data_IF_097683113349
#
_entry.id   IF_097683113349
#
_cell.length_a   1.000
_cell.length_b   1.000
_cell.length_c   1.000
_cell.angle_alpha   90.00
_cell.angle_beta   90.00
_cell.angle_gamma   90.00
#
_symmetry.space_group_name_H-M   'P 1'
#
loop_
_entity.id
_entity.type
_entity.pdbx_description
1 polymer ?
#
# COMPACT_ATOMS: atom_id res chain seq x y z
N UNK A 1 -12.74 5.43 -13.97
CA UNK A 1 -12.45 5.86 -12.94
C UNK A 1 -11.31 5.07 -12.67
N UNK A 2 -10.01 5.84 -12.02
CA UNK A 2 -8.75 5.19 -11.70
C UNK A 2 -9.28 4.51 -10.36
N UNK A 3 -9.56 2.98 -10.26
CA UNK A 3 -9.55 2.79 -8.66
C UNK A 3 -8.26 2.43 -8.61
N UNK A 4 -8.12 2.76 -7.39
CA UNK A 4 -6.50 2.56 -6.80
C UNK A 4 -6.98 0.87 -6.21
N UNK A 5 -6.08 0.16 -7.41
CA UNK A 5 -5.69 -1.46 -6.70
C UNK A 5 -4.67 -1.02 -6.12
N UNK A 6 -4.43 -1.82 -4.71
CA UNK A 6 -3.24 -2.43 -3.94
C UNK A 6 -3.51 -3.88 -3.63
N UNK A 7 -2.22 -4.44 -4.08
CA UNK A 7 -2.01 -5.82 -3.61
C UNK A 7 -1.61 -5.91 -2.51
N UNK A 8 -1.69 -6.47 -1.57
CA UNK A 8 -1.32 -6.78 -0.52
C UNK A 8 -1.36 -8.27 0.03
N UNK A 9 -0.33 -8.73 0.80
CA UNK A 9 -0.17 -10.21 1.61
C UNK A 9 -1.53 -10.36 2.76
N UNK A 10 -2.52 -11.12 2.28
CA UNK A 10 -3.13 -11.45 3.10
C UNK A 10 -3.29 -10.93 4.64
N UNK A 11 -2.97 -11.43 6.11
CA UNK A 11 -2.87 -11.02 7.07
C UNK A 11 -1.70 -10.34 7.52
N UNK A 12 -1.43 -8.83 6.34
CA UNK A 12 -0.85 -8.06 6.40
C UNK A 12 -1.15 -6.44 7.88
N UNK A 13 -0.60 -6.27 8.73
CA UNK A 13 -0.91 -5.71 9.45
C UNK A 13 -0.24 -4.18 9.43
N UNK A 14 -0.59 -2.93 10.00
CA UNK A 14 0.02 -1.62 9.84
C UNK A 14 0.02 -1.59 8.86
N UNK A 15 -0.91 -1.88 7.39
CA UNK A 15 -0.93 -0.88 6.12
C UNK A 15 -1.85 0.63 6.39
N UNK A 16 -1.12 1.36 5.39
CA UNK A 16 -1.78 2.69 4.81
C UNK A 16 -1.89 2.20 3.68
N UNK A 17 -3.31 3.15 3.19
CA UNK A 17 -3.71 3.18 2.04
C UNK A 17 -3.66 4.54 1.39
N UNK A 18 -3.76 5.38 0.12
CA UNK A 18 -3.77 6.20 -0.47
C UNK A 18 -5.27 6.59 -0.50
N UNK A 19 -5.97 7.66 -0.85
CA UNK A 19 -7.08 8.03 -1.35
C UNK A 19 -7.05 9.32 -1.99
N UNK A 20 -8.18 8.94 -3.05
CA UNK A 20 -8.33 11.08 -3.84
C UNK A 20 -9.89 11.34 -3.58
N UNK A 21 -9.77 12.43 -2.30
CA UNK A 21 -11.21 12.69 -2.46
C UNK A 21 -11.39 14.20 -3.43
N UNK A 22 -12.48 14.50 -4.19
CA UNK A 22 -13.08 15.18 -5.35
C UNK A 22 -13.96 15.88 -4.81
N UNK A 23 -14.32 17.26 -5.01
CA UNK A 23 -15.48 18.12 -4.96
C UNK A 23 -15.67 18.18 -6.82
N UNK A 24 -17.07 18.64 -7.03
CA UNK A 24 -17.43 19.31 -8.30
C UNK A 24 -16.59 20.83 -8.52
N UNK A 25 -14.85 20.29 -9.34
CA UNK A 25 -14.43 21.23 -9.53
C UNK A 25 -13.07 21.61 -8.85
N UNK A 26 -12.72 20.27 -8.31
CA UNK A 26 -11.21 20.41 -7.39
C UNK A 26 -11.49 19.36 -7.11
N UNK A 27 -10.16 19.44 -6.28
CA UNK A 27 -9.62 18.22 -5.02
C UNK A 27 -9.97 18.42 -3.50
N UNK A 28 -10.74 18.07 -3.16
CA UNK A 28 -11.76 18.34 -2.21
C UNK A 28 -10.51 18.42 -0.87
N UNK A 29 -10.05 19.38 -0.16
CA UNK A 29 -8.99 19.20 1.01
C UNK A 29 -9.95 19.72 2.48
N UNK A 30 -9.10 19.43 3.55
CA UNK A 30 -9.55 20.51 4.65
C UNK A 30 -10.81 19.21 5.56
N UNK A 31 -11.14 18.18 4.92
CA UNK A 31 -11.93 16.85 5.42
C UNK A 31 -10.89 16.24 6.64
N UNK A 32 -11.51 16.68 7.76
CA UNK A 32 -10.97 15.60 8.84
C UNK A 32 -12.01 14.54 9.49
N UNK A 33 -11.39 13.46 10.03
CA UNK A 33 -11.79 12.42 10.92
C UNK A 33 -12.94 12.46 11.84
N UNK A 34 -13.01 13.23 12.41
CA UNK A 34 -14.35 14.62 13.00
C UNK A 34 -15.60 15.09 12.23
N UNK A 35 -15.41 15.21 10.61
CA UNK A 35 -16.39 15.28 9.83
C UNK A 35 -17.53 14.88 9.94
N UNK A 36 -18.88 15.58 10.31
CA UNK A 36 -20.28 15.24 10.51
C UNK A 36 -20.43 13.88 9.42
N UNK A 37 -20.46 13.95 8.14
CA UNK A 37 -20.95 13.51 7.22
C UNK A 37 -19.58 12.73 6.17
N UNK A 38 -19.08 12.29 7.19
CA UNK A 38 -17.83 11.25 7.01
C UNK A 38 -17.92 9.91 7.35
N UNK A 39 -18.26 8.75 6.68
CA UNK A 39 -18.41 7.47 6.77
C UNK A 39 -17.25 6.69 6.44
N UNK A 40 -16.77 5.67 6.58
CA UNK A 40 -16.08 4.88 5.97
C UNK A 40 -16.16 3.22 6.29
N UNK A 41 -16.34 2.59 4.95
CA UNK A 41 -16.26 1.31 5.43
C UNK A 41 -15.47 0.12 3.89
N UNK A 42 -15.13 -1.28 4.58
CA UNK A 42 -14.98 -1.91 3.89
C UNK A 42 -16.08 -3.02 3.85
N UNK A 43 -15.53 -3.42 2.49
CA UNK A 43 -16.64 -4.81 1.49
C UNK A 43 -15.52 -6.03 1.69
N UNK A 44 -16.12 -7.00 2.13
CA UNK A 44 -14.89 -8.09 1.56
C UNK A 44 -15.47 -9.36 0.49
N UNK A 45 -15.03 -9.85 0.08
CA UNK A 45 -15.52 -10.82 -0.70
C UNK A 45 -16.43 -12.12 -0.56
N UNK A 46 -16.07 -12.02 0.49
CA UNK A 46 -17.36 -12.90 1.36
C UNK A 46 -18.78 -12.26 0.93
N UNK A 47 -18.96 -10.99 1.04
CA UNK A 47 -20.23 -10.51 1.26
C UNK A 47 -20.02 -9.74 2.72
N UNK A 48 -18.98 -9.37 3.72
CA UNK A 48 -19.12 -8.87 4.82
C UNK A 48 -19.19 -7.08 4.48
N UNK A 49 -19.61 -6.70 5.45
CA UNK A 49 -19.55 -5.57 5.62
C UNK A 49 -19.45 -4.76 6.86
N UNK A 50 -18.21 -4.18 7.20
CA UNK A 50 -17.80 -3.35 8.13
C UNK A 50 -17.91 -1.98 8.19
N UNK A 51 -18.21 -1.12 9.18
CA UNK A 51 -17.91 0.39 9.43
C UNK A 51 -16.39 0.51 10.06
N UNK A 52 -15.63 1.70 9.31
CA UNK A 52 -14.27 1.77 10.09
C UNK A 52 -14.48 2.64 10.72
N UNK A 53 -14.09 2.52 11.86
CA UNK A 53 -13.96 3.74 13.19
C UNK A 53 -12.82 4.68 12.84
N UNK A 54 -13.57 5.94 12.46
CA UNK A 54 -12.58 7.17 11.93
C UNK A 54 -12.20 7.89 13.53
N UNK A 55 -10.66 7.76 13.15
CA UNK A 55 -9.86 8.31 13.91
C UNK A 55 -8.88 9.19 13.34
N UNK A 56 -8.56 10.25 14.18
CA UNK A 56 -7.33 11.69 13.40
C UNK A 56 -5.80 10.61 13.37
N UNK A 57 -5.35 11.17 11.85
CA UNK A 57 -4.42 10.58 11.98
C UNK A 57 -3.03 11.39 11.57
N UNK A 58 -2.07 10.82 11.36
CA UNK A 58 -0.60 11.65 11.26
C UNK A 58 -0.29 11.30 9.78
N UNK A 59 0.17 11.81 9.16
CA UNK A 59 0.45 11.31 7.58
C UNK A 59 2.32 10.60 7.77
N UNK A 60 2.34 9.36 7.16
CA UNK A 60 3.01 8.53 6.96
C UNK A 60 3.38 7.76 8.14
N UNK A 61 2.17 7.63 9.10
CA UNK A 61 1.59 6.84 10.59
C UNK A 61 0.76 6.14 10.35
N UNK A 62 0.79 4.63 10.40
CA UNK A 62 -0.13 3.86 10.77
C UNK A 62 -0.83 4.32 12.19
N UNK A 63 -2.31 4.25 12.14
CA UNK A 63 -3.29 4.45 13.28
C UNK A 63 -4.19 3.39 13.26
N UNK A 64 -4.88 2.59 13.53
CA UNK A 64 -5.93 2.01 12.98
C UNK A 64 -7.62 3.12 13.23
N UNK A 65 -7.61 2.52 11.98
CA UNK A 65 -8.79 3.84 10.97
C UNK A 65 -8.30 5.09 10.90
N UNK A 66 -6.90 5.88 11.21
CA UNK A 66 -6.45 6.87 10.86
C UNK A 66 -6.88 8.08 9.31
N UNK A 67 -7.23 8.65 9.75
CA UNK A 67 -7.82 9.13 8.35
C UNK A 67 -7.16 10.72 8.66
N UNK A 68 -6.25 11.29 7.64
CA UNK A 68 -5.34 12.24 7.06
C UNK A 68 -5.22 12.94 6.12
N UNK A 69 -5.42 14.06 5.86
CA UNK A 69 -4.63 14.62 4.59
C UNK A 69 -3.29 15.10 4.62
N UNK A 70 -2.92 14.02 3.51
CA UNK A 70 -1.36 14.32 3.11
C UNK A 70 -0.90 15.76 3.39
N UNK A 71 -1.27 16.40 2.73
CA UNK A 71 -0.52 17.79 2.42
C UNK A 71 -1.13 18.46 1.27
N UNK A 72 -2.23 19.53 1.74
CA UNK A 72 -3.39 20.47 1.44
C UNK A 72 -2.27 21.16 -0.05
N UNK A 73 -1.07 21.90 -0.06
CA UNK A 73 -0.78 22.34 -0.85
C UNK A 73 -0.03 21.75 -2.00
N UNK A 74 1.00 20.37 -1.42
CA UNK A 74 1.69 20.10 -2.49
C UNK A 74 0.70 18.67 -3.09
N UNK A 75 -0.04 17.94 -2.54
CA UNK A 75 -1.00 17.32 -3.27
C UNK A 75 -2.18 17.17 -2.52
N UNK A 76 -2.94 18.06 -3.15
CA UNK A 76 -4.37 18.58 -2.04
C UNK A 76 -5.49 17.22 -2.59
N UNK A 77 -5.81 17.05 -1.87
CA UNK A 77 -6.95 16.00 -1.46
C UNK A 77 -6.46 14.76 -1.82
N UNK A 78 -5.61 14.51 -1.53
CA UNK A 78 -4.84 13.09 -1.14
C UNK A 78 -4.99 12.73 0.39
N UNK A 79 -5.28 11.96 0.80
CA UNK A 79 -6.04 11.36 2.27
C UNK A 79 -4.91 10.42 2.18
N UNK A 80 -4.28 9.96 3.37
CA UNK A 80 -4.15 8.51 3.92
C UNK A 80 -5.46 8.27 4.68
N UNK A 81 -5.72 6.52 5.23
CA UNK A 81 -6.23 6.32 5.70
C UNK A 81 -5.69 4.95 6.20
N UNK A 82 -5.75 4.53 7.39
CA UNK A 82 -4.78 3.09 8.43
C UNK A 82 -5.77 2.33 8.18
N UNK A 83 -5.42 1.80 7.62
CA UNK A 83 -6.64 0.54 7.20
C UNK A 83 -6.47 -0.97 8.29
N UNK A 84 -7.34 -1.32 9.24
CA UNK A 84 -7.77 -2.44 10.33
C UNK A 84 -7.74 -3.02 10.09
N UNK A 85 -6.56 -4.02 10.50
CA UNK A 85 -6.35 -5.36 10.36
C UNK A 85 -7.35 -6.25 10.01
N UNK A 86 -8.59 -5.95 10.73
CA UNK A 86 -9.84 -7.03 10.23
C UNK A 86 -10.27 -7.20 8.58
N UNK A 87 -9.65 -6.01 7.90
CA UNK A 87 -9.99 -5.82 6.59
C UNK A 87 -9.54 -6.74 5.46
N UNK A 88 -8.24 -6.97 6.24
CA UNK A 88 -6.92 -7.86 5.64
C UNK A 88 -6.97 -8.82 6.38
N UNK A 89 -7.66 -9.24 7.20
CA UNK A 89 -8.08 -10.68 7.87
C UNK A 89 -8.05 -12.11 6.54
N UNK A 90 -7.61 -12.86 7.25
CA UNK A 90 -7.69 -14.33 6.18
C UNK A 90 -9.15 -15.01 5.71
N UNK A 91 -9.57 -15.65 5.13
CA UNK A 91 -10.78 -15.97 4.45
C UNK A 91 -11.70 -15.12 3.35
N UNK A 92 -10.77 -14.26 2.49
CA UNK A 92 -11.33 -13.15 1.57
C UNK A 92 -10.32 -13.02 0.32
N UNK A 93 -10.60 -13.08 -0.48
CA UNK A 93 -9.60 -12.91 -1.79
C UNK A 93 -9.26 -11.25 -2.29
N UNK A 94 -10.27 -10.34 -1.52
CA UNK A 94 -10.52 -9.00 -2.29
C UNK A 94 -11.06 -8.24 -1.09
N UNK A 95 -10.64 -7.23 -0.67
CA UNK A 95 -11.60 -6.14 0.25
C UNK A 95 -11.82 -4.79 -0.26
N UNK A 96 -12.72 -4.28 -0.63
CA UNK A 96 -13.11 -2.67 -1.11
C UNK A 96 -13.61 -1.77 -0.25
N UNK A 97 -12.78 -0.74 -0.45
CA UNK A 97 -12.40 0.63 1.16
C UNK A 97 -13.50 1.58 0.45
N UNK A 98 -14.44 1.79 1.11
CA UNK A 98 -15.72 3.05 0.39
C UNK A 98 -15.50 4.07 1.66
N UNK A 99 -15.43 5.33 1.35
CA UNK A 99 -15.38 6.20 2.04
C UNK A 99 -16.90 7.41 1.02
N UNK A 100 -17.55 7.88 1.96
CA UNK A 100 -18.35 8.90 1.71
C UNK A 100 -18.36 10.44 2.53
N UNK A 101 -18.25 11.66 2.07
CA UNK A 101 -18.18 12.33 3.03
C UNK A 101 -18.74 13.77 2.43
N UNK A 102 -20.06 14.18 2.92
CA UNK A 102 -20.91 14.75 2.45
C UNK A 102 -21.03 15.11 0.58
N UNK A 103 -20.59 16.01 0.63
CA UNK A 103 -20.10 16.28 -1.09
C UNK A 103 -19.12 15.73 -1.71
N UNK A 104 -18.08 15.48 -0.96
CA UNK A 104 -16.88 14.82 -1.63
C UNK A 104 -17.09 13.56 -1.53
N UNK A 105 -16.79 13.57 -3.06
CA UNK A 105 -16.18 12.14 -3.78
C UNK A 105 -15.35 11.42 -3.90
N UNK A 106 -15.04 10.34 -3.02
CA UNK A 106 -13.68 9.14 -2.46
C UNK A 106 -14.06 8.63 -3.72
N UNK A 107 -13.10 7.66 -4.36
CA UNK A 107 -13.08 6.67 -5.73
C UNK A 107 -12.99 5.48 -4.77
N UNK A 108 -13.64 4.16 -4.61
CA UNK A 108 -13.78 3.29 -4.19
C UNK A 108 -12.22 2.73 -4.53
N UNK A 109 -11.74 2.10 -2.97
CA UNK A 109 -10.22 1.71 -3.68
C UNK A 109 -10.53 -0.08 -3.28
N UNK A 110 -9.86 -0.89 -4.63
CA UNK A 110 -10.04 -1.95 -4.58
C UNK A 110 -8.52 -2.88 -3.90
N UNK A 111 -8.57 -3.62 -2.66
CA UNK A 111 -7.63 -4.54 -2.22
C UNK A 111 -7.70 -6.05 -3.00
N UNK A 112 -6.79 -6.62 -3.50
CA UNK A 112 -6.37 -7.93 -3.75
C UNK A 112 -5.38 -8.57 -2.69
N UNK A 113 -5.95 -9.62 -1.84
CA UNK A 113 -5.28 -9.87 -0.81
C UNK A 113 -4.71 -11.48 -1.33
N UNK A 114 -3.25 -11.54 -1.08
CA UNK A 114 -2.54 -12.61 -2.09
C UNK A 114 -1.84 -13.24 -0.86
N UNK A 115 -1.89 -14.90 -0.95
CA UNK A 115 -1.48 -15.58 -0.10
C UNK A 115 0.27 -15.10 0.14
N UNK A 116 0.78 -14.51 -0.51
CA UNK A 116 2.41 -14.35 -0.53
C UNK A 116 2.62 -12.55 -0.64
N UNK A 117 3.83 -12.10 -0.01
CA UNK A 117 4.39 -10.77 -0.31
C UNK A 117 4.40 -10.45 -1.58
N UNK A 118 4.06 -9.54 -2.18
CA UNK A 118 4.68 -9.24 -3.43
C UNK A 118 6.46 -8.28 -3.79
N UNK A 119 6.19 -8.32 -2.57
CA UNK A 119 7.67 -6.96 -2.49
C UNK A 119 8.87 -7.35 -1.93
N UNK A 120 8.80 -8.57 -1.24
CA UNK A 120 9.63 -9.99 -0.95
C UNK A 120 10.13 -10.72 -2.03
N UNK A 121 11.59 -10.11 -2.73
CA UNK A 121 12.29 -11.07 -3.27
C UNK A 121 13.31 -12.01 -3.47
N UNK A 122 13.14 -12.05 -1.94
CA UNK A 122 13.73 -13.36 -1.65
C UNK A 122 12.50 -14.30 -1.95
N UNK A 123 11.23 -14.38 -1.08
CA UNK A 123 10.10 -15.52 -0.95
C UNK A 123 10.02 -15.95 -2.76
N UNK A 124 10.25 -14.66 -3.51
CA UNK A 124 9.63 -14.41 -5.23
C UNK A 124 10.84 -15.37 -5.91
N UNK A 125 12.40 -15.67 -5.21
CA UNK A 125 13.35 -16.29 -6.13
C UNK A 125 13.96 -15.14 -6.81
N UNK A 126 13.74 -14.04 -6.66
CA UNK A 126 14.02 -12.48 -7.88
C UNK A 126 15.30 -12.68 -7.19
N UNK A 127 15.67 -12.74 -5.78
CA UNK A 127 16.88 -12.56 -5.72
C UNK A 127 18.07 -13.18 -6.56
N UNK A 128 17.95 -14.54 -7.00
CA UNK A 128 18.69 -15.18 -8.03
C UNK A 128 18.99 -14.10 -9.37
N UNK A 129 18.55 -13.50 -9.62
CA UNK A 129 18.56 -12.66 -10.99
C UNK A 129 19.63 -11.56 -10.26
N UNK A 130 19.49 -11.07 -8.73
CA UNK A 130 20.86 -10.09 -9.06
C UNK A 130 22.10 -10.62 -8.94
N UNK A 131 22.94 -9.47 -9.11
CA UNK A 131 24.84 -9.34 -9.14
C UNK A 131 25.03 -10.47 -7.69
N UNK A 132 24.33 -9.53 -6.51
CA UNK A 132 24.84 -10.30 -5.67
C UNK A 132 24.45 -12.12 -5.31
N UNK A 133 23.09 -12.72 -5.83
CA UNK A 133 23.41 -14.00 -5.45
C UNK A 133 24.42 -14.92 -6.92
N UNK A 134 24.24 -14.07 -8.06
CA UNK A 134 25.13 -14.87 -8.90
C UNK A 134 26.60 -14.87 -8.57
N UNK A 135 27.04 -13.79 -7.93
CA UNK A 135 28.59 -13.87 -7.21
C UNK A 135 28.80 -14.81 -6.08
N UNK A 136 27.67 -15.07 -5.73
CA UNK A 136 27.51 -16.14 -4.14
C UNK A 136 27.72 -17.39 -4.94
N UNK A 137 26.46 -18.20 -5.51
CA UNK A 137 26.86 -18.82 -6.70
C UNK A 137 28.60 -19.23 -7.16
N UNK A 138 28.93 -18.03 -8.18
CA UNK A 138 30.27 -18.22 -8.69
C UNK A 138 31.91 -17.95 -7.57
N UNK A 139 31.91 -17.09 -6.36
CA UNK A 139 32.42 -17.65 -5.56
C UNK A 139 32.33 -19.20 -5.00
N UNK A 140 31.04 -19.92 -4.71
CA UNK A 140 31.51 -21.21 -4.21
C UNK A 140 32.15 -22.44 -5.57
N UNK A 141 31.51 -21.99 -6.78
CA UNK A 141 31.80 -23.31 -7.62
C UNK A 141 33.33 -22.74 -8.31
N UNK A 142 33.43 -21.19 -8.35
CA UNK A 142 34.39 -20.71 -9.46
C UNK A 142 35.06 -19.33 -8.92
N UNK A 143 36.06 -19.34 -7.51
CA UNK A 143 36.84 -18.69 -7.08
C UNK A 143 37.40 -17.48 -7.73
N UNK A 144 38.34 -17.68 -8.82
CA UNK A 144 38.77 -16.61 -9.72
C UNK A 144 38.16 -15.89 -10.56
N UNK A 145 36.89 -16.59 -11.21
CA UNK A 145 35.82 -15.89 -11.91
C UNK A 145 34.76 -14.95 -11.06
N UNK A 146 34.54 -15.29 -10.10
CA UNK A 146 34.09 -14.44 -8.98
C UNK A 146 34.77 -13.18 -8.64
N UNK A 147 36.26 -13.28 -8.64
CA UNK A 147 37.21 -12.24 -8.58
C UNK A 147 36.92 -11.62 -9.41
N UNK A 148 37.20 -11.30 -10.70
CA UNK A 148 37.02 -11.27 -12.16
C UNK A 148 36.13 -10.08 -12.00
N UNK A 149 34.58 -11.01 -11.96
CA UNK A 149 33.46 -10.24 -11.84
C UNK A 149 33.54 -9.32 -11.30
N UNK A 150 33.72 -9.56 -10.03
CA UNK A 150 33.85 -8.28 -8.72
C UNK A 150 34.27 -7.12 -9.32
N UNK A 151 35.59 -7.04 -9.67
CA UNK A 151 36.16 -5.70 -10.32
C UNK A 151 35.37 -5.07 -11.58
N UNK A 152 35.23 -6.29 -12.22
CA UNK A 152 33.82 -5.62 -13.68
C UNK A 152 32.60 -4.59 -13.21
N UNK A 153 31.88 -5.05 -12.04
CA UNK A 153 30.80 -5.09 -11.52
C UNK A 153 31.18 -3.29 -11.20
N UNK A 154 32.49 -3.25 -10.56
CA UNK A 154 33.08 -2.05 -9.66
C UNK A 154 33.52 -0.88 -10.71
N UNK A 155 33.95 -1.11 -11.87
CA UNK A 155 34.59 -0.37 -12.77
C UNK A 155 33.12 0.11 -13.94
N UNK A 156 31.52 -0.44 -13.81
CA UNK A 156 30.59 0.18 -14.46
C UNK A 156 29.68 1.39 -13.49
N UNK A 157 29.91 1.08 -12.39
CA UNK A 157 29.02 2.17 -11.28
C UNK A 157 29.68 3.39 -10.91
N UNK A 158 30.99 3.81 -12.05
CA UNK A 158 31.37 5.15 -11.93
C UNK A 158 30.87 6.31 -13.38
#
# INVERSE_FOLDING_TARGET
MPIHAYTMRTDSSKRTILLYGRLDGGPATGISASSADLTAAYVRSTGEVAAIELTEGQPGRWTDGGFVEIDAKLAPGVYQLGLPDAATASGADRAVIVLQAGQAHFDPVDIDLVAFDQQDPHSLGMVALTNEARMSCLSGAFPHLAAWERERLTEVAH
#
